data_IF_679293216610
#
_entry.id   IF_679293216610
#
_cell.length_a   1.000
_cell.length_b   1.000
_cell.length_c   1.000
_cell.angle_alpha   90.00
_cell.angle_beta   90.00
_cell.angle_gamma   90.00
#
_symmetry.space_group_name_H-M   'P 1'
#
loop_
_entity.id
_entity.type
_entity.pdbx_description
1 polymer ?
#
# COMPACT_ATOMS: atom_id res chain seq x y z
N UNK A 1 62.61 -4.40 -2.09
CA UNK A 1 61.36 -4.79 -1.30
C UNK A 1 59.83 -4.13 -2.02
N UNK A 2 59.64 -4.83 -2.77
CA UNK A 2 58.85 -4.33 -4.14
C UNK A 2 57.26 -4.40 -3.74
N UNK A 3 56.20 -3.57 -4.04
CA UNK A 3 54.85 -3.81 -3.06
C UNK A 3 53.83 -4.39 -4.39
N UNK A 4 53.33 -5.17 -4.07
CA UNK A 4 52.75 -6.15 -5.28
C UNK A 4 51.24 -5.21 -5.37
N UNK A 5 50.95 -5.13 -7.03
CA UNK A 5 49.94 -4.63 -7.98
C UNK A 5 48.48 -5.40 -7.01
N UNK A 6 48.12 -4.91 -6.89
CA UNK A 6 46.37 -5.65 -6.08
C UNK A 6 46.08 -4.82 -4.80
N UNK A 7 46.56 -3.79 -3.83
CA UNK A 7 46.27 -3.43 -3.11
C UNK A 7 45.94 -1.79 -3.26
N UNK A 8 45.29 -1.42 -4.87
CA UNK A 8 43.94 -0.39 -4.98
C UNK A 8 42.66 -0.60 -3.51
N UNK A 9 42.65 -0.81 -2.50
CA UNK A 9 41.86 -0.46 -1.40
C UNK A 9 40.90 0.49 -2.43
N UNK A 10 40.07 0.64 -3.19
CA UNK A 10 39.10 1.20 -3.35
C UNK A 10 38.53 2.01 -1.67
N UNK A 11 38.45 3.05 -1.43
CA UNK A 11 37.98 3.84 -0.05
C UNK A 11 37.07 4.13 -0.98
N UNK A 12 35.98 3.06 -0.44
CA UNK A 12 34.51 4.05 -1.21
C UNK A 12 33.72 4.20 0.35
N UNK A 13 34.35 5.70 0.51
CA UNK A 13 34.33 6.08 1.63
C UNK A 13 32.16 6.31 1.28
N UNK A 14 31.76 5.81 2.64
CA UNK A 14 30.04 5.99 2.80
C UNK A 14 29.25 7.63 2.71
N UNK A 15 29.44 8.12 1.51
CA UNK A 15 28.89 9.78 1.18
C UNK A 15 28.73 9.14 -0.07
N UNK A 16 27.29 9.13 -0.17
CA UNK A 16 26.51 8.74 -1.86
C UNK A 16 26.34 10.08 -3.00
N UNK A 17 27.78 10.56 -2.97
CA UNK A 17 27.85 11.49 -4.44
C UNK A 17 28.03 10.60 -5.87
N UNK A 18 28.34 8.96 -5.46
CA UNK A 18 28.52 8.70 -6.65
C UNK A 18 27.18 8.52 -8.01
N UNK A 19 26.02 8.32 -7.09
CA UNK A 19 24.98 8.35 -7.81
C UNK A 19 24.72 9.49 -8.78
N UNK A 20 25.32 10.97 -8.57
CA UNK A 20 25.43 12.25 -9.55
C UNK A 20 26.27 12.28 -10.58
N UNK A 21 27.57 11.32 -9.85
CA UNK A 21 28.20 10.98 -11.00
C UNK A 21 27.75 10.27 -11.89
N UNK A 22 27.42 9.03 -11.44
CA UNK A 22 26.54 7.95 -12.53
C UNK A 22 25.00 8.52 -13.68
N UNK A 23 24.29 9.59 -12.88
CA UNK A 23 23.63 10.52 -13.64
C UNK A 23 23.98 11.41 -14.42
N UNK A 24 25.06 12.18 -14.43
CA UNK A 24 25.41 13.19 -15.32
C UNK A 24 25.88 12.28 -16.14
N UNK A 25 27.15 10.96 -16.07
CA UNK A 25 27.48 10.33 -17.28
C UNK A 25 26.13 9.94 -17.86
N UNK A 26 25.47 9.40 -17.33
CA UNK A 26 24.31 8.89 -18.22
C UNK A 26 23.80 10.05 -18.94
N UNK A 27 23.53 11.50 -18.71
CA UNK A 27 22.62 12.24 -19.45
C UNK A 27 23.25 12.53 -20.78
N UNK A 28 24.94 12.65 -20.64
CA UNK A 28 26.04 12.57 -21.44
C UNK A 28 25.81 11.53 -22.98
N UNK A 29 25.53 10.30 -22.24
CA UNK A 29 25.23 9.49 -23.32
C UNK A 29 24.29 9.46 -23.72
N UNK A 30 22.61 9.89 -22.99
CA UNK A 30 21.41 10.27 -23.91
C UNK A 30 21.53 11.16 -24.92
N UNK A 31 21.91 12.28 -24.38
CA UNK A 31 22.43 13.35 -25.46
C UNK A 31 23.07 13.11 -26.68
N UNK A 32 23.67 12.51 -26.71
CA UNK A 32 24.81 11.92 -27.66
C UNK A 32 24.06 10.26 -28.59
N UNK A 33 23.26 10.08 -28.19
CA UNK A 33 22.17 9.35 -28.73
C UNK A 33 20.73 9.09 -29.40
N UNK A 34 20.75 10.31 -28.79
CA UNK A 34 19.44 10.96 -29.58
C UNK A 34 18.31 10.65 -28.74
N UNK A 35 17.97 9.46 -27.77
CA UNK A 35 17.32 9.04 -26.95
C UNK A 35 17.04 9.66 -25.71
N UNK A 36 16.40 10.17 -25.12
CA UNK A 36 15.61 9.62 -23.95
C UNK A 36 14.45 10.21 -23.51
N UNK A 37 13.45 9.35 -23.29
CA UNK A 37 12.65 9.74 -21.99
C UNK A 37 13.16 8.70 -20.91
N UNK A 38 13.61 10.04 -20.08
CA UNK A 38 14.24 9.32 -18.62
C UNK A 38 12.90 9.82 -17.55
N UNK A 39 12.22 8.37 -17.02
CA UNK A 39 11.65 8.31 -16.62
C UNK A 39 12.54 8.82 -14.68
N UNK A 40 12.30 9.91 -14.43
CA UNK A 40 12.93 10.19 -13.55
C UNK A 40 12.80 10.39 -12.50
N UNK A 41 11.22 9.47 -11.99
CA UNK A 41 10.54 9.02 -10.96
C UNK A 41 11.24 7.77 -10.66
N UNK A 42 12.38 7.98 -9.57
CA UNK A 42 12.93 6.86 -8.90
C UNK A 42 12.14 5.88 -8.18
N UNK A 43 12.16 4.62 -7.72
CA UNK A 43 11.05 3.85 -6.87
C UNK A 43 11.05 4.71 -5.82
N UNK A 44 12.37 5.08 -5.27
CA UNK A 44 12.59 6.13 -3.88
C UNK A 44 11.07 7.11 -3.97
N UNK A 45 10.76 7.98 -4.75
CA UNK A 45 10.27 8.95 -4.88
C UNK A 45 8.38 8.58 -5.23
N UNK A 46 8.60 7.72 -5.36
CA UNK A 46 7.16 6.54 -5.60
C UNK A 46 6.52 6.15 -4.32
N UNK A 47 7.53 5.62 -3.27
CA UNK A 47 7.33 5.12 -1.57
C UNK A 47 7.23 6.73 -1.13
N UNK A 48 7.95 7.66 -1.23
CA UNK A 48 7.69 8.79 -0.71
C UNK A 48 6.56 9.54 -0.78
N UNK A 49 6.40 9.71 -1.97
CA UNK A 49 4.73 9.71 -2.46
C UNK A 49 3.91 9.42 -2.08
N UNK A 50 3.96 7.96 -1.70
CA UNK A 50 2.67 7.18 -1.40
C UNK A 50 2.40 7.37 0.42
N UNK A 51 3.63 7.64 0.71
CA UNK A 51 3.92 7.76 2.41
C UNK A 51 3.37 9.48 2.54
N UNK A 52 3.57 10.00 1.98
CA UNK A 52 3.11 11.46 2.31
C UNK A 52 1.33 11.21 1.98
N UNK A 53 1.09 10.88 0.67
CA UNK A 53 -0.28 10.74 1.00
C UNK A 53 -0.90 9.58 1.66
N UNK A 54 -0.02 9.09 2.71
CA UNK A 54 -1.04 7.79 4.00
C UNK A 54 -0.66 8.95 5.02
N UNK A 55 0.57 9.65 5.04
CA UNK A 55 0.31 10.91 6.18
C UNK A 55 -0.74 12.02 6.26
N UNK A 56 -1.12 12.81 4.77
CA UNK A 56 -1.55 13.92 4.82
C UNK A 56 -3.23 13.20 5.65
N UNK A 57 -3.71 11.94 5.44
CA UNK A 57 -4.94 11.62 5.81
C UNK A 57 -5.40 11.04 6.83
N UNK A 58 -4.19 10.78 7.67
CA UNK A 58 -4.12 9.62 8.54
C UNK A 58 -4.76 9.94 10.20
N UNK A 59 -4.76 11.40 10.21
CA UNK A 59 -5.70 12.11 11.35
C UNK A 59 -7.10 11.19 11.46
N UNK A 60 -7.46 11.97 9.74
CA UNK A 60 -9.16 11.60 9.09
C UNK A 60 -9.31 9.53 9.60
N UNK A 61 -8.55 8.94 8.89
CA UNK A 61 -8.13 7.61 9.32
C UNK A 61 -8.59 7.20 10.69
N UNK A 62 -7.68 7.55 11.40
CA UNK A 62 -7.62 7.57 13.03
C UNK A 62 -9.28 8.04 13.36
N UNK A 63 -9.90 8.67 13.14
CA UNK A 63 -11.19 9.39 13.61
C UNK A 63 -12.32 8.29 12.87
N UNK A 64 -12.05 8.13 11.62
CA UNK A 64 -12.87 7.13 10.74
C UNK A 64 -12.71 5.42 11.58
N UNK A 65 -11.50 5.12 12.04
CA UNK A 65 -11.06 3.97 12.67
C UNK A 65 -12.29 3.87 14.10
N UNK A 66 -11.87 4.88 14.57
CA UNK A 66 -12.24 5.17 16.45
C UNK A 66 -13.70 5.23 16.23
N UNK A 67 -14.56 5.62 15.21
CA UNK A 67 -16.09 5.63 14.87
C UNK A 67 -16.31 4.62 14.46
N UNK A 68 -15.86 3.23 13.72
CA UNK A 68 -15.88 2.24 13.17
C UNK A 68 -15.96 1.38 15.01
N UNK A 69 -14.84 1.62 15.23
CA UNK A 69 -14.82 0.99 16.93
C UNK A 69 -15.89 0.72 17.50
N UNK A 70 -16.58 2.25 18.12
CA UNK A 70 -17.51 2.35 18.64
C UNK A 70 -18.56 1.67 18.34
N UNK A 71 -18.68 1.45 16.84
CA UNK A 71 -19.92 0.52 16.20
C UNK A 71 -20.27 -0.40 16.16
N UNK A 72 -18.61 -1.47 15.79
CA UNK A 72 -18.33 -2.89 15.53
C UNK A 72 -19.45 -3.31 17.08
N UNK A 73 -20.39 -4.01 16.76
CA UNK A 73 -21.62 -4.67 17.69
C UNK A 73 -20.42 -6.54 17.99
N UNK A 74 -19.83 -6.66 16.83
CA UNK A 74 -18.48 -7.81 17.61
C UNK A 74 -18.29 -8.76 16.41
N UNK A 75 -19.09 -8.64 15.33
CA UNK A 75 -18.77 -9.08 14.59
C UNK A 75 -17.77 -8.63 13.05
N UNK A 76 -17.45 -7.39 13.57
CA UNK A 76 -16.07 -6.75 12.65
C UNK A 76 -16.82 -5.92 11.31
N UNK A 77 -18.18 -6.32 11.04
CA UNK A 77 -18.73 -5.56 9.97
C UNK A 77 -20.03 -4.62 10.41
N UNK A 78 -19.68 -3.69 10.34
CA UNK A 78 -20.85 -2.72 11.00
C UNK A 78 -22.00 -2.80 9.90
N UNK A 79 -23.42 -3.08 10.25
CA UNK A 79 -24.42 -3.02 9.53
C UNK A 79 -24.57 -2.18 8.38
N UNK A 80 -24.68 -2.94 6.77
CA UNK A 80 -25.28 -1.93 5.81
C UNK A 80 -25.83 -1.34 5.70
N UNK A 81 -25.45 0.29 5.96
CA UNK A 81 -26.49 0.96 5.72
C UNK A 81 -26.78 1.38 4.88
N UNK A 82 -28.09 1.16 4.22
CA UNK A 82 -28.97 1.73 3.15
C UNK A 82 -28.65 2.98 2.64
N UNK A 83 -28.39 3.02 1.64
CA UNK A 83 -28.00 4.22 0.52
C UNK A 83 -28.92 5.13 0.68
N UNK A 84 -29.11 6.09 1.08
CA UNK A 84 -30.10 7.48 0.93
C UNK A 84 -29.91 8.47 -0.93
N UNK A 85 -30.69 8.29 -1.57
CA UNK A 85 -30.65 8.79 -2.53
C UNK A 85 -30.19 9.80 -2.97
N UNK A 86 -29.31 9.85 -4.03
CA UNK A 86 -28.29 10.88 -3.81
C UNK A 86 -26.77 11.21 -3.46
N UNK A 87 -26.41 9.87 -2.50
CA UNK A 87 -25.05 10.60 -1.58
C UNK A 87 -23.83 10.10 -2.83
N UNK A 88 -22.61 10.99 -3.23
CA UNK A 88 -22.12 10.16 -3.84
C UNK A 88 -21.26 8.89 -3.28
N UNK A 89 -20.31 8.02 -4.34
CA UNK A 89 -20.35 6.77 -4.11
C UNK A 89 -18.78 6.68 -4.36
N UNK A 90 -18.47 5.73 -3.15
CA UNK A 90 -16.35 4.82 -3.88
C UNK A 90 -16.91 3.76 -4.85
N UNK A 91 -17.14 3.75 -6.33
CA UNK A 91 -17.40 2.50 -7.13
C UNK A 91 -16.29 1.53 -6.79
N UNK A 92 -16.43 0.86 -7.77
CA UNK A 92 -15.47 -0.20 -8.37
C UNK A 92 -14.44 -0.93 -7.14
N UNK A 93 -14.48 -0.19 -6.06
CA UNK A 93 -13.61 -1.73 -5.08
C UNK A 93 -13.91 -2.99 -4.90
N UNK A 94 -12.94 -3.54 -4.63
CA UNK A 94 -13.09 -5.01 -4.42
C UNK A 94 -12.71 -4.92 -2.90
N UNK A 95 -14.03 -5.24 -2.54
CA UNK A 95 -13.54 -5.71 -0.87
C UNK A 95 -13.47 -7.00 -0.97
N UNK A 96 -12.20 -7.54 0.27
CA UNK A 96 -11.93 -8.85 0.56
C UNK A 96 -11.89 -8.86 2.03
N UNK A 97 -12.43 -9.99 2.38
CA UNK A 97 -12.50 -10.51 3.79
C UNK A 97 -12.01 -12.08 4.00
N UNK A 98 -12.08 -12.58 4.98
CA UNK A 98 -11.57 -13.97 5.13
C UNK A 98 -12.18 -14.60 4.20
N UNK A 99 -13.39 -15.02 3.96
CA UNK A 99 -14.75 -15.24 3.40
C UNK A 99 -15.48 -14.97 2.87
N UNK A 100 -15.19 -14.22 1.85
CA UNK A 100 -15.98 -13.07 1.26
C UNK A 100 -14.71 -12.10 0.22
N UNK A 101 -15.44 -12.45 -0.67
CA UNK A 101 -14.67 -11.64 -1.88
C UNK A 101 -15.85 -11.10 -2.72
N UNK A 102 -16.20 -9.63 -2.87
CA UNK A 102 -16.99 -8.66 -3.59
C UNK A 102 -16.78 -7.90 -4.05
N UNK A 103 -17.10 -7.19 -5.20
CA UNK A 103 -17.16 -5.83 -5.66
C UNK A 103 -17.92 -5.03 -5.06
N UNK A 104 -18.03 -3.63 -4.39
CA UNK A 104 -19.01 -3.16 -3.98
C UNK A 104 -18.91 -1.23 -4.27
N UNK A 105 -20.24 -0.74 -3.98
CA UNK A 105 -20.10 0.19 -3.88
C UNK A 105 -20.45 1.22 -2.72
N UNK A 106 -19.68 1.53 -2.31
CA UNK A 106 -19.93 2.47 -0.61
C UNK A 106 -20.10 3.90 -0.58
N UNK A 107 -21.53 4.32 -0.34
CA UNK A 107 -21.89 5.70 0.20
C UNK A 107 -20.61 6.36 0.93
N UNK A 108 -20.41 7.70 0.40
CA UNK A 108 -19.37 8.79 1.09
C UNK A 108 -20.63 9.10 2.13
N UNK A 109 -20.12 9.54 3.20
CA UNK A 109 -20.38 10.56 4.25
C UNK A 109 -20.25 12.09 4.04
N UNK A 110 -21.16 13.08 4.56
CA UNK A 110 -20.77 14.13 3.74
C UNK A 110 -18.89 15.02 4.31
N UNK A 111 -18.79 14.23 5.88
CA UNK A 111 -17.39 14.96 6.04
C UNK A 111 -16.51 13.75 5.56
N UNK A 112 -16.57 12.81 5.17
CA UNK A 112 -15.92 12.03 4.23
C UNK A 112 -15.05 12.85 3.01
N UNK A 113 -13.17 12.99 2.92
CA UNK A 113 -12.79 13.38 2.38
C UNK A 113 -11.71 12.53 1.35
N UNK A 114 -11.45 11.44 1.90
CA UNK A 114 -11.04 10.35 1.40
C UNK A 114 -11.40 9.24 1.34
N UNK A 115 -11.08 8.20 0.16
CA UNK A 115 -11.68 7.22 -0.26
C UNK A 115 -11.52 6.29 0.94
N UNK A 116 -10.51 6.14 2.26
CA UNK A 116 -10.19 5.29 2.46
C UNK A 116 -10.50 5.82 4.36
N UNK A 117 -11.36 7.05 3.81
CA UNK A 117 -12.31 7.24 5.08
C UNK A 117 -13.57 6.46 5.27
N UNK A 118 -14.02 6.68 3.62
CA UNK A 118 -15.24 5.43 3.49
C UNK A 118 -15.05 4.06 3.73
N UNK A 119 -14.16 3.18 3.52
CA UNK A 119 -13.42 2.23 3.62
C UNK A 119 -13.61 1.86 5.07
N UNK A 120 -12.57 2.48 5.51
CA UNK A 120 -12.67 2.62 7.44
C UNK A 120 -14.37 2.39 7.79
N UNK A 121 -14.87 3.68 7.69
CA UNK A 121 -16.24 3.48 8.38
C UNK A 121 -17.13 2.33 7.90
N UNK A 122 -16.63 1.49 6.83
CA UNK A 122 -17.66 0.20 6.67
C UNK A 122 -16.96 -1.10 6.67
N UNK A 123 -15.24 -0.77 7.53
CA UNK A 123 -14.48 -2.09 8.22
C UNK A 123 -13.82 -2.34 7.03
N UNK A 124 -13.11 -1.85 6.39
CA UNK A 124 -12.14 -2.06 5.31
C UNK A 124 -11.27 -0.75 5.24
N UNK A 125 -9.61 -1.10 4.92
CA UNK A 125 -8.75 -0.19 4.53
C UNK A 125 -8.67 -0.59 3.09
N UNK A 126 -8.13 0.29 2.27
CA UNK A 126 -7.48 0.35 0.79
C UNK A 126 -6.14 0.21 0.70
N UNK A 127 -5.62 -0.67 -0.32
CA UNK A 127 -4.28 -0.91 -0.85
C UNK A 127 -3.68 0.14 -1.39
N UNK A 128 -4.27 1.46 -1.40
CA UNK A 128 -3.64 2.85 -1.98
C UNK A 128 -4.06 3.99 -1.25
N UNK A 129 -3.53 4.91 -0.86
CA UNK A 129 -3.90 6.06 0.15
C UNK A 129 -4.81 7.30 -1.19
N UNK A 130 -4.67 6.89 -2.47
CA UNK A 130 -5.79 7.76 -3.38
C UNK A 130 -6.95 7.23 -4.10
N UNK A 131 -6.57 5.98 -4.63
CA UNK A 131 -7.33 5.68 -5.61
C UNK A 131 -7.39 3.89 -5.12
N UNK A 132 -8.12 3.55 -3.93
CA UNK A 132 -8.07 1.90 -3.42
C UNK A 132 -9.01 1.17 -4.17
N UNK A 133 -8.67 0.38 -5.37
CA UNK A 133 -9.13 -0.55 -5.94
C UNK A 133 -9.82 -1.53 -5.64
N UNK A 134 -8.82 -2.29 -4.60
CA UNK A 134 -9.07 -3.30 -3.49
C UNK A 134 -8.33 -2.79 -2.01
N UNK A 135 -9.64 -3.29 -1.25
CA UNK A 135 -9.81 -3.02 0.44
C UNK A 135 -9.98 -4.12 1.08
N UNK A 136 -8.90 -4.21 1.85
CA UNK A 136 -9.08 -5.97 2.92
C UNK A 136 -10.10 -5.21 4.27
N UNK A 137 -10.50 -6.16 4.70
CA UNK A 137 -11.38 -6.13 5.59
C UNK A 137 -10.36 -5.87 7.16
N UNK A 138 -10.69 -4.68 7.84
CA UNK A 138 -10.14 -4.58 9.16
C UNK A 138 -10.57 -5.83 9.74
N UNK A 139 -11.33 -6.42 10.06
CA UNK A 139 -11.13 -8.24 10.65
C UNK A 139 -10.20 -8.74 10.33
N UNK A 140 -9.89 -9.16 9.09
CA UNK A 140 -9.08 -9.94 8.37
C UNK A 140 -7.58 -9.62 8.96
N UNK A 141 -7.48 -8.53 9.01
CA UNK A 141 -6.21 -7.91 9.29
C UNK A 141 -6.21 -7.96 10.90
N UNK A 142 -6.88 -8.11 11.73
CA UNK A 142 -7.38 -8.11 13.24
C UNK A 142 -6.42 -10.01 13.14
N UNK A 143 -7.29 -10.98 12.40
CA UNK A 143 -7.20 -12.23 12.44
C UNK A 143 -5.52 -12.62 12.04
N UNK A 144 -5.48 -11.80 11.33
CA UNK A 144 -3.42 -12.00 10.84
C UNK A 144 -2.91 -11.48 12.20
N UNK A 145 -3.18 -10.49 12.58
CA UNK A 145 -2.16 -9.94 13.60
C UNK A 145 -2.06 -10.88 15.11
N UNK A 146 -3.68 -11.35 14.97
CA UNK A 146 -3.86 -12.29 16.26
C UNK A 146 -2.66 -13.67 15.72
N UNK A 147 -2.98 -14.14 14.87
CA UNK A 147 -2.03 -15.21 14.46
C UNK A 147 -0.35 -14.84 14.49
N UNK A 148 -0.08 -14.03 14.03
CA UNK A 148 1.33 -13.26 14.55
C UNK A 148 1.83 -13.29 15.72
N UNK A 149 0.66 -13.02 16.67
CA UNK A 149 1.21 -13.29 17.61
C UNK A 149 1.52 -14.39 18.34
N UNK A 150 0.75 -15.38 17.73
CA UNK A 150 1.08 -16.45 18.33
C UNK A 150 1.98 -17.66 17.79
N UNK A 151 2.05 -17.29 16.56
CA UNK A 151 3.24 -17.84 15.43
C UNK A 151 3.86 -16.85 14.83
N UNK A 152 4.78 -16.49 15.12
CA UNK A 152 6.06 -15.02 14.08
C UNK A 152 6.02 -15.94 12.69
N UNK A 153 6.33 -16.78 12.24
CA UNK A 153 7.14 -17.40 11.76
C UNK A 153 5.62 -17.46 10.33
N UNK A 154 4.42 -17.41 10.73
CA UNK A 154 3.56 -16.85 9.87
C UNK A 154 3.52 -15.68 9.18
N UNK A 155 4.21 -15.95 8.02
CA UNK A 155 4.67 -14.40 7.44
C UNK A 155 3.45 -13.51 6.55
N UNK A 156 2.99 -12.18 6.01
CA UNK A 156 2.45 -11.99 5.45
C UNK A 156 1.89 -12.52 4.26
N UNK A 157 2.94 -12.92 3.78
CA UNK A 157 3.11 -13.99 1.89
C UNK A 157 1.96 -14.42 2.55
N UNK A 158 2.89 -15.89 3.53
CA UNK A 158 1.59 -17.12 3.94
C UNK A 158 0.02 -16.26 3.67
N UNK A 159 0.04 -15.28 4.58
CA UNK A 159 -1.88 -14.69 4.77
C UNK A 159 -2.17 -14.24 3.25
N UNK A 160 -1.33 -13.96 2.65
CA UNK A 160 -1.97 -13.10 1.20
C UNK A 160 -1.88 -14.55 0.03
N UNK A 161 -1.34 -15.83 0.35
CA UNK A 161 -1.61 -17.09 0.19
C UNK A 161 -2.80 -17.63 0.22
N UNK A 162 -3.19 -17.33 1.82
CA UNK A 162 -4.32 -17.98 2.24
C UNK A 162 -5.44 -17.41 1.80
N UNK A 163 -5.35 -15.98 1.86
CA UNK A 163 -6.65 -15.47 1.20
C UNK A 163 -7.01 -15.56 -0.49
N UNK A 164 -5.64 -15.76 -1.25
CA UNK A 164 -5.52 -15.93 -2.91
C UNK A 164 -6.39 -17.59 -2.85
N UNK A 165 -6.09 -18.45 -2.01
CA UNK A 165 -7.08 -19.78 -1.79
C UNK A 165 -8.14 -20.19 -1.67
N UNK A 166 -8.60 -19.05 -0.36
CA UNK A 166 -9.89 -18.97 0.32
C UNK A 166 -11.16 -18.16 -1.24
N UNK A 167 -10.21 -17.24 -1.89
CA UNK A 167 -11.10 -17.01 -3.06
C UNK A 167 -10.80 -17.34 -4.27
N UNK A 168 -10.04 -18.23 -4.45
CA UNK A 168 -9.75 -19.16 -5.95
C UNK A 168 -9.07 -17.48 -6.80
N UNK A 169 -8.22 -17.64 -6.38
CA UNK A 169 -7.14 -16.34 -6.82
C UNK A 169 -5.43 -16.98 -6.93
N UNK A 170 -5.46 -16.70 -8.24
CA UNK A 170 -3.90 -16.81 -8.54
C UNK A 170 -2.94 -15.71 -8.13
N UNK A 171 -2.45 -16.00 -7.47
CA UNK A 171 -0.72 -14.90 -6.90
C UNK A 171 0.01 -15.04 -7.97
N UNK A 172 0.34 -13.47 -8.57
CA UNK A 172 1.42 -13.67 -9.63
C UNK A 172 2.55 -13.41 -8.86
N UNK A 173 3.60 -14.21 -9.05
CA UNK A 173 4.61 -14.46 -8.51
C UNK A 173 5.23 -13.13 -8.63
N UNK A 174 5.47 -11.52 -8.52
CA UNK A 174 6.37 -10.39 -8.19
C UNK A 174 7.89 -11.02 -8.12
N UNK A 175 8.31 -11.56 -8.93
CA UNK A 175 9.69 -11.91 -8.99
C UNK A 175 10.89 -10.53 -9.92
#
# INVERSE_FOLDING_TARGET
MFVAPGEEAFTLSHEGGEHKAFEDLAWQVADMHGIRYADSRTWHDRIELQTDHWTLQMDRLVNAYLDYCYRDMGDGLPAPEESKNGAQCLTDTELVDLFTRRRATLPYKPHHLYPNEVLIYHGYIGCSPILPTVAVSLRTLATYHQIHCICPWFSIQAQCKLLCHLHDVHLHSFL
#
